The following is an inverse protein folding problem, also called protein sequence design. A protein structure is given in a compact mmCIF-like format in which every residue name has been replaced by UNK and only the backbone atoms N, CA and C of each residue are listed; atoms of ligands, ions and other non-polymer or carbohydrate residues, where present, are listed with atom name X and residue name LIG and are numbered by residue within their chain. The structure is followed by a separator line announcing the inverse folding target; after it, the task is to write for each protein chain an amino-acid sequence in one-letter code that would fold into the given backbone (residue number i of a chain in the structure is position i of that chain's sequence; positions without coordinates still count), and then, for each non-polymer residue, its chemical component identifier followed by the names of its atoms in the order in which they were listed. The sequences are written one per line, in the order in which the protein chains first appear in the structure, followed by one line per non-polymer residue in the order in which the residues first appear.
data_IF_376670692315
#
_entry.id   IF_376670692315
#
_cell.length_a   1.000
_cell.length_b   1.000
_cell.length_c   1.000
_cell.angle_alpha   90.00
_cell.angle_beta   90.00
_cell.angle_gamma   90.00
#
_symmetry.space_group_name_H-M   'P 1'
#
loop_
_entity.id
_entity.type
_entity.pdbx_description
1 polymer ?
#
# COMPACT_ATOMS: atom_id res chain seq x y z
N UNK A 1 2.63 13.15 -4.39
CA UNK A 1 2.76 12.70 -5.54
C UNK A 1 1.44 12.32 -6.41
N UNK A 2 1.27 10.96 -5.80
CA UNK A 2 -0.20 10.42 -7.13
C UNK A 2 -1.35 11.42 -6.88
N UNK A 3 -1.52 11.87 -5.90
CA UNK A 3 -3.02 12.67 -6.15
C UNK A 3 -2.80 14.14 -7.25
N UNK A 4 -1.45 14.87 -7.76
CA UNK A 4 -1.16 15.60 -8.55
C UNK A 4 -1.55 15.34 -9.52
N UNK A 5 -0.90 14.08 -9.99
CA UNK A 5 -0.52 13.19 -11.36
C UNK A 5 -2.54 12.88 -11.75
N UNK A 6 -2.80 12.46 -10.75
CA UNK A 6 -3.90 11.75 -11.13
C UNK A 6 -5.10 13.25 -11.75
N UNK A 7 -4.64 14.53 -11.38
CA UNK A 7 -5.58 15.72 -11.61
C UNK A 7 -5.06 16.05 -13.08
N UNK A 8 -3.18 16.31 -13.27
CA UNK A 8 -2.99 16.39 -14.65
C UNK A 8 -3.86 15.98 -15.16
N UNK A 9 -4.37 14.67 -15.54
CA UNK A 9 -4.81 13.98 -15.98
C UNK A 9 -6.23 14.11 -16.19
N UNK A 10 -6.82 14.38 -15.84
CA UNK A 10 -8.12 14.69 -15.40
C UNK A 10 -8.75 13.56 -14.75
N UNK A 11 -8.09 12.25 -14.46
CA UNK A 11 -9.09 11.20 -13.90
C UNK A 11 -8.92 11.08 -12.55
N UNK A 12 -8.68 12.25 -11.52
CA UNK A 12 -8.91 12.69 -10.16
C UNK A 12 -10.51 11.89 -9.89
N UNK A 13 -10.60 10.83 -9.35
CA UNK A 13 -12.00 10.65 -8.25
C UNK A 13 -11.49 10.41 -6.66
N UNK A 14 -12.09 11.20 -6.06
CA UNK A 14 -11.82 10.97 -4.59
C UNK A 14 -11.88 9.78 -3.82
N UNK A 15 -13.24 9.23 -4.50
CA UNK A 15 -13.71 7.82 -4.34
C UNK A 15 -12.44 6.49 -4.37
N UNK A 16 -11.31 6.80 -5.25
CA UNK A 16 -10.48 6.26 -5.48
C UNK A 16 -8.95 6.04 -4.69
N UNK A 17 -8.75 6.95 -4.49
CA UNK A 17 -7.35 7.05 -3.43
C UNK A 17 -7.68 6.86 -2.18
N UNK A 18 -7.41 5.50 -1.99
CA UNK A 18 -7.10 5.20 -0.17
C UNK A 18 -5.84 4.97 0.11
N UNK A 19 -5.71 5.95 1.18
CA UNK A 19 -4.83 6.12 1.82
C UNK A 19 -4.81 5.16 3.46
N UNK A 20 -3.91 4.64 3.65
CA UNK A 20 -3.28 3.74 4.74
C UNK A 20 -2.44 4.18 5.46
N UNK A 21 -1.93 3.52 7.08
CA UNK A 21 -1.24 3.80 7.95
C UNK A 21 -0.31 2.80 8.12
N UNK A 22 0.88 3.11 8.17
CA UNK A 22 1.83 1.78 8.45
C UNK A 22 1.41 1.10 9.88
N UNK A 23 1.57 -0.06 9.68
CA UNK A 23 1.24 -1.07 10.79
C UNK A 23 -0.57 -0.86 11.09
N UNK A 24 -1.52 -0.57 10.56
CA UNK A 24 -2.47 -0.51 10.88
C UNK A 24 -2.90 -1.46 9.12
N UNK A 25 -4.01 -2.97 9.67
CA UNK A 25 -4.29 -3.16 8.90
C UNK A 25 -5.54 -3.36 8.11
N UNK A 26 -6.06 -3.62 6.91
CA UNK A 26 -6.52 -3.01 6.03
C UNK A 26 -7.05 -3.97 5.19
N UNK A 27 -8.47 -4.17 4.59
CA UNK A 27 -9.19 -5.89 4.03
C UNK A 27 -8.92 -4.97 2.59
N UNK A 28 -8.33 -5.95 2.22
CA UNK A 28 -8.38 -5.56 0.00
C UNK A 28 -8.86 -7.20 -0.58
N UNK A 29 -10.21 -7.27 -0.60
CA UNK A 29 -10.86 -8.46 -1.18
C UNK A 29 -10.48 -9.76 -0.35
N UNK A 30 -9.96 -10.78 -0.91
CA UNK A 30 -9.84 -12.12 0.40
C UNK A 30 -8.81 -11.52 1.59
N UNK A 31 -7.77 -10.38 0.87
CA UNK A 31 -6.37 -10.32 2.11
C UNK A 31 -6.93 -9.34 2.78
N UNK A 32 -6.45 -9.87 4.30
CA UNK A 32 -5.96 -8.85 5.47
C UNK A 32 -4.29 -8.25 5.16
N UNK A 33 -4.50 -7.05 5.24
CA UNK A 33 -3.15 -6.38 4.34
C UNK A 33 -2.67 -5.49 5.66
N UNK A 34 -1.58 -5.89 6.27
CA UNK A 34 -0.51 -4.90 6.65
C UNK A 34 0.53 -4.58 6.21
N UNK A 35 0.72 -3.38 6.00
CA UNK A 35 1.67 -2.24 5.77
C UNK A 35 2.64 -2.38 7.33
N UNK A 36 4.23 -2.89 6.44
CA UNK A 36 5.05 -2.52 7.19
C UNK A 36 6.23 -1.75 6.57
N UNK A 37 6.98 -1.17 7.17
CA UNK A 37 8.11 0.32 6.95
C UNK A 37 9.25 -0.41 6.82
N UNK A 38 9.91 -0.04 5.55
CA UNK A 38 11.05 -0.70 4.78
C UNK A 38 11.74 0.63 5.35
N UNK A 39 13.39 0.34 4.74
CA UNK A 39 14.59 1.41 4.50
C UNK A 39 14.15 1.87 3.18
N UNK A 40 14.49 2.27 2.28
CA UNK A 40 14.73 2.59 0.87
C UNK A 40 15.43 4.34 0.64
N UNK A 41 15.35 4.12 -0.62
CA UNK A 41 15.74 5.54 -0.82
C UNK A 41 15.00 6.77 -1.07
N UNK A 42 13.65 6.69 -0.83
CA UNK A 42 12.42 7.33 -0.63
C UNK A 42 11.62 7.07 0.69
N UNK A 43 11.37 8.03 1.06
CA UNK A 43 10.71 8.07 2.84
C UNK A 43 9.08 7.22 2.45
N UNK A 44 8.83 6.78 3.67
CA UNK A 44 7.62 5.71 3.75
C UNK A 44 7.22 4.32 3.03
N UNK A 45 8.48 4.14 2.26
CA UNK A 45 8.47 2.88 1.70
C UNK A 45 8.07 1.90 2.57
N UNK A 46 7.25 0.61 1.94
CA UNK A 46 6.69 -0.29 3.22
C UNK A 46 6.75 -1.53 2.23
N UNK A 47 7.24 -2.50 2.85
CA UNK A 47 6.47 -4.00 2.45
C UNK A 47 5.36 -4.65 3.22
N UNK A 48 4.78 -5.63 2.70
CA UNK A 48 3.39 -5.43 2.57
C UNK A 48 2.94 -6.92 3.28
N UNK A 49 2.28 -7.61 4.40
CA UNK A 49 2.00 -8.66 4.79
C UNK A 49 0.34 -8.80 4.45
N UNK A 50 0.51 -9.98 3.26
CA UNK A 50 -1.30 -10.22 2.88
C UNK A 50 -0.95 -11.71 3.71
N UNK A 51 -2.23 -11.69 4.06
CA UNK A 51 -2.58 -12.71 5.13
C UNK A 51 -4.44 -13.40 3.87
N UNK A 52 -4.40 -14.54 3.92
CA UNK A 52 -5.57 -15.32 3.51
C UNK A 52 -6.12 -16.40 3.42
N UNK A 53 -6.84 -16.88 3.76
CA UNK A 53 -7.04 -18.82 3.74
C UNK A 53 -6.20 -19.52 3.77
N UNK A 54 -5.38 -18.83 2.65
CA UNK A 54 -4.60 -20.64 2.02
C UNK A 54 -2.90 -20.03 2.53
N UNK A 55 -2.97 -18.91 3.36
CA UNK A 55 -1.61 -18.46 3.94
C UNK A 55 -1.24 -17.25 3.93
N UNK A 56 -0.31 -17.13 4.07
CA UNK A 56 0.22 -15.79 4.27
C UNK A 56 1.33 -15.57 3.30
N UNK A 57 1.81 -14.41 2.78
CA UNK A 57 2.78 -13.95 1.57
C UNK A 57 3.14 -12.52 2.16
N UNK A 58 4.55 -12.40 2.17
CA UNK A 58 5.50 -11.38 2.51
C UNK A 58 5.95 -10.96 1.32
N UNK A 59 5.66 -9.69 0.63
CA UNK A 59 6.02 -8.58 -0.31
C UNK A 59 6.93 -7.84 0.33
N UNK A 60 8.03 -8.21 -0.35
CA UNK A 60 9.09 -6.93 0.41
C UNK A 60 9.11 -5.72 0.26
N UNK A 61 8.53 -5.12 -0.91
CA UNK A 61 8.70 -3.79 -1.82
C UNK A 61 10.73 -3.96 -2.01
N UNK A 62 10.96 -2.57 -2.47
CA UNK A 62 12.39 -2.51 -2.50
C UNK A 62 12.55 -1.87 -1.11
N UNK A 63 13.16 -2.71 -1.02
CA UNK A 63 14.42 -2.54 0.42
C UNK A 63 15.69 -2.49 0.49
N UNK A 64 16.59 -1.71 1.13
CA UNK A 64 18.11 -1.45 1.31
C UNK A 64 18.45 -1.21 2.70
#
# INVERSE_FOLDING_TARGET
LIKKRLKEFGIFLPSRLKTFKTRRRFVAGPFEVEPVRVTHSIPDCCGLVLRCSDGTIFHTGDWK
#
